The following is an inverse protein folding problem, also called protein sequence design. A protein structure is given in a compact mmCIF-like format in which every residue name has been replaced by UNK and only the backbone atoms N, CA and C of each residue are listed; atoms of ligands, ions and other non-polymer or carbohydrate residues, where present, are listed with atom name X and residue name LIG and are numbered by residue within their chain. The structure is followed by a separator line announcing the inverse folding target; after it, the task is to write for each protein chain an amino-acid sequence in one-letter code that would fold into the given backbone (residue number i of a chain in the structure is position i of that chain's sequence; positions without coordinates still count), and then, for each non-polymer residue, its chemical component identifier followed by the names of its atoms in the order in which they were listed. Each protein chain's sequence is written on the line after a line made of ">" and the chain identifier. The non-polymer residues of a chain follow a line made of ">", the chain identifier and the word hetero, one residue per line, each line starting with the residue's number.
data_IF_996591921431
#
_entry.id   IF_996591921431
#
_cell.length_a   1.000
_cell.length_b   1.000
_cell.length_c   1.000
_cell.angle_alpha   90.00
_cell.angle_beta   90.00
_cell.angle_gamma   90.00
#
_symmetry.space_group_name_H-M   'P 1'
#
loop_
_entity.id
_entity.type
_entity.pdbx_description
1 polymer ?
#
# COMPACT_ATOMS: atom_id res chain seq x y z
N UNK A 1 -19.02 2.85 -18.76
CA UNK A 1 -19.08 3.90 -17.99
C UNK A 1 -17.66 3.19 -17.29
N UNK A 2 -16.70 4.32 -16.67
CA UNK A 2 -15.48 3.90 -15.61
C UNK A 2 -15.81 3.43 -14.67
N UNK A 3 -14.20 3.12 -14.13
CA UNK A 3 -15.01 2.20 -12.78
C UNK A 3 -14.52 3.55 -12.32
N UNK A 4 -15.35 3.38 -11.20
CA UNK A 4 -15.20 4.70 -9.92
C UNK A 4 -15.04 4.23 -8.72
N UNK A 5 -13.97 4.25 -7.62
CA UNK A 5 -13.34 4.25 -6.62
C UNK A 5 -13.52 5.19 -5.29
N UNK A 6 -13.72 4.91 -4.25
CA UNK A 6 -13.16 5.82 -2.91
C UNK A 6 -12.22 6.61 -3.02
N UNK A 7 -11.55 7.47 -2.84
CA UNK A 7 -10.41 7.82 -1.99
C UNK A 7 -10.41 7.27 -0.89
N UNK A 8 -9.39 6.85 -0.27
CA UNK A 8 -8.75 6.22 0.78
C UNK A 8 -8.71 7.77 2.26
N UNK A 9 -8.69 8.56 1.75
CA UNK A 9 -8.87 9.54 3.01
C UNK A 9 -9.87 10.41 3.24
N UNK A 10 -10.27 10.69 2.13
CA UNK A 10 -12.09 11.94 2.36
C UNK A 10 -12.68 10.94 1.86
N UNK A 11 -13.07 9.71 1.35
CA UNK A 11 -14.28 8.84 0.37
C UNK A 11 -15.21 9.34 -0.20
N UNK A 12 -14.07 10.82 -1.04
CA UNK A 12 -15.03 11.34 -2.52
C UNK A 12 -14.77 10.15 -3.51
N UNK A 13 -15.92 10.34 -4.47
CA UNK A 13 -15.58 9.49 -5.08
C UNK A 13 -14.66 9.29 -6.46
N UNK A 14 -13.63 8.95 -7.06
CA UNK A 14 -13.20 9.04 -8.01
C UNK A 14 -13.50 8.11 -9.18
N UNK A 15 -13.44 8.61 -10.22
CA UNK A 15 -13.96 7.91 -11.79
C UNK A 15 -12.14 7.56 -12.32
N UNK A 16 -11.59 6.50 -12.62
CA UNK A 16 -10.62 5.66 -12.84
C UNK A 16 -9.98 6.00 -14.25
N UNK A 17 -9.89 7.34 -15.02
CA UNK A 17 -9.62 7.76 -16.05
C UNK A 17 -8.11 7.92 -16.25
N UNK A 18 -7.65 8.51 -17.03
CA UNK A 18 -6.25 9.27 -17.57
C UNK A 18 -6.36 10.80 -16.66
N UNK A 19 -7.31 11.26 -16.60
CA UNK A 19 -7.70 12.94 -16.41
C UNK A 19 -7.60 12.87 -14.67
N UNK A 20 -8.20 11.95 -14.08
CA UNK A 20 -7.76 11.62 -12.62
C UNK A 20 -6.12 11.38 -12.36
N UNK A 21 -5.28 12.60 -12.26
CA UNK A 21 -4.18 12.54 -12.06
C UNK A 21 -3.64 12.23 -10.55
N UNK A 22 -4.60 11.75 -9.79
CA UNK A 22 -4.05 11.65 -8.31
C UNK A 22 -4.57 9.89 -8.21
N UNK A 23 -5.38 9.16 -8.68
CA UNK A 23 -6.24 8.36 -8.47
C UNK A 23 -4.83 7.41 -8.22
N UNK A 24 -5.53 6.59 -6.74
CA UNK A 24 -7.24 6.99 -6.41
C UNK A 24 -7.52 8.05 -5.13
N UNK A 25 -6.42 8.85 -5.25
CA UNK A 25 -6.98 10.12 -4.43
C UNK A 25 -7.96 10.91 -5.19
N UNK A 26 -8.62 11.89 -4.40
CA UNK A 26 -9.34 13.16 -5.21
C UNK A 26 -8.48 14.30 -5.54
N UNK A 27 -7.33 14.47 -4.98
CA UNK A 27 -6.18 15.53 -5.18
C UNK A 27 -5.45 15.12 -4.40
N UNK A 28 -4.26 15.49 -5.09
CA UNK A 28 -3.07 15.71 -4.45
C UNK A 28 -2.64 16.27 -2.78
N UNK A 29 -3.04 16.63 -1.98
CA UNK A 29 -3.39 17.21 -0.53
C UNK A 29 -4.02 15.31 -0.07
N UNK A 30 -4.93 14.85 -0.50
CA UNK A 30 -5.11 13.74 -0.07
C UNK A 30 -3.67 12.22 -0.19
N UNK A 31 -3.33 12.48 -1.94
CA UNK A 31 -2.04 11.87 -2.01
C UNK A 31 -0.92 11.94 -0.76
N UNK A 32 -0.83 13.32 -0.19
CA UNK A 32 0.51 14.00 0.77
C UNK A 32 -0.22 13.50 1.93
N UNK A 33 -1.54 13.54 2.70
CA UNK A 33 -1.62 13.15 4.03
C UNK A 33 -1.39 11.25 3.66
N UNK A 34 -1.79 10.42 2.80
CA UNK A 34 -1.86 9.16 2.95
C UNK A 34 0.19 9.21 3.11
N UNK A 35 0.36 9.31 2.52
CA UNK A 35 2.29 9.66 2.42
C UNK A 35 2.71 9.89 3.82
N UNK A 36 2.15 10.74 4.40
CA UNK A 36 2.56 11.22 5.64
C UNK A 36 2.13 10.67 6.75
N UNK A 37 0.77 9.57 6.67
CA UNK A 37 0.45 8.76 7.71
C UNK A 37 1.19 7.46 7.72
N UNK A 38 1.39 6.83 6.41
CA UNK A 38 2.62 6.12 6.42
C UNK A 38 4.05 6.21 7.15
N UNK A 39 3.91 7.59 6.57
CA UNK A 39 5.77 8.10 7.19
C UNK A 39 5.73 8.11 8.72
N UNK A 40 4.48 7.91 9.34
CA UNK A 40 4.49 9.04 10.75
C UNK A 40 3.64 7.20 11.34
N UNK A 41 3.98 6.10 10.59
CA UNK A 41 3.51 5.28 11.18
C UNK A 41 2.00 4.59 11.68
N UNK A 42 1.31 5.88 11.22
CA UNK A 42 -0.24 5.55 11.55
C UNK A 42 -0.75 4.66 10.85
N UNK A 43 -0.30 4.12 9.85
CA UNK A 43 -0.66 3.18 8.96
C UNK A 43 0.68 1.75 9.31
N UNK A 44 0.19 0.69 10.36
CA UNK A 44 0.89 -0.52 10.05
C UNK A 44 0.03 -1.92 9.96
N UNK A 45 0.90 -2.61 9.48
CA UNK A 45 0.32 -4.02 8.92
C UNK A 45 0.49 -4.95 10.38
N UNK A 46 -0.89 -5.41 10.72
CA UNK A 46 -0.76 -6.25 11.77
C UNK A 46 -0.08 -7.62 11.69
N UNK A 47 0.92 -8.12 12.64
CA UNK A 47 1.93 -9.35 12.76
C UNK A 47 1.25 -9.91 13.50
N UNK A 48 0.66 -11.19 13.76
CA UNK A 48 0.93 -12.15 14.13
C UNK A 48 1.61 -11.91 15.61
N UNK A 49 1.15 -12.66 16.88
CA UNK A 49 2.45 -12.62 17.82
C UNK A 49 3.62 -13.26 18.25
N UNK A 50 3.58 -14.31 16.81
CA UNK A 50 4.10 -15.78 16.83
C UNK A 50 5.19 -15.39 15.49
N UNK A 51 5.93 -14.59 15.79
CA UNK A 51 7.31 -14.67 14.75
C UNK A 51 7.57 -16.64 14.39
N UNK A 52 7.15 -17.02 13.31
CA UNK A 52 7.62 -18.49 13.01
C UNK A 52 8.66 -18.64 12.00
N UNK A 53 9.74 -18.36 12.74
CA UNK A 53 11.49 -18.24 12.30
C UNK A 53 11.87 -19.82 11.23
N UNK A 54 10.90 -20.88 11.75
CA UNK A 54 11.31 -22.12 11.05
C UNK A 54 10.64 -21.76 9.56
N UNK A 55 9.53 -21.01 9.71
CA UNK A 55 8.40 -20.91 8.44
C UNK A 55 9.24 -19.89 7.57
N UNK A 56 9.92 -19.09 7.86
CA UNK A 56 11.09 -18.03 6.83
C UNK A 56 12.26 -18.93 6.59
N UNK A 57 13.18 -19.89 7.17
CA UNK A 57 13.86 -21.01 6.48
C UNK A 57 13.60 -21.62 5.51
N UNK A 58 12.41 -22.06 5.77
CA UNK A 58 11.57 -23.01 4.49
C UNK A 58 11.34 -22.20 3.23
N UNK A 59 10.71 -21.05 3.68
CA UNK A 59 10.54 -19.96 1.94
C UNK A 59 11.90 -19.20 1.78
N UNK A 60 12.79 -19.55 1.81
CA UNK A 60 14.06 -19.02 1.45
C UNK A 60 14.65 -18.06 1.32
N UNK A 61 13.90 -17.07 2.04
CA UNK A 61 13.90 -15.62 1.90
C UNK A 61 15.45 -14.85 2.36
N UNK A 62 16.07 -16.23 2.82
CA UNK A 62 17.82 -15.76 3.50
C UNK A 62 18.28 -16.48 2.72
N UNK A 63 18.34 -16.71 1.28
CA UNK A 63 19.11 -17.73 0.47
C UNK A 63 19.25 -16.57 -0.33
N UNK A 64 21.01 -16.45 -0.33
CA UNK A 64 21.52 -15.51 -2.03
C UNK A 64 21.47 -16.03 -3.13
N UNK A 65 20.48 -16.67 -3.60
CA UNK A 65 20.38 -17.25 -4.73
C UNK A 65 18.96 -16.44 -5.52
N UNK A 66 18.35 -15.72 -4.05
CA UNK A 66 17.18 -15.10 -4.49
C UNK A 66 17.01 -14.10 -5.76
N UNK A 67 18.41 -12.90 -5.55
CA UNK A 67 18.71 -12.02 -6.14
C UNK A 67 19.75 -12.12 -7.38
N UNK A 68 19.66 -13.47 -7.85
CA UNK A 68 20.60 -13.57 -9.00
C UNK A 68 19.38 -14.83 -10.25
N UNK A 69 18.82 -13.62 -10.76
CA UNK A 69 18.38 -13.19 -11.93
C UNK A 69 17.94 -12.17 -12.94
#
# INVERSE_FOLDING_TARGET
>A
MPLTVNCPICKTPVEWVPQSEFKPFCSERCKMIDLGDWASEKHAIPVKSEFDLDALDELGYDEESFFKE
#
